data_IF_128198185560
#
_entry.id   IF_128198185560
#
_cell.length_a   1.000
_cell.length_b   1.000
_cell.length_c   1.000
_cell.angle_alpha   90.00
_cell.angle_beta   90.00
_cell.angle_gamma   90.00
#
_symmetry.space_group_name_H-M   'P 1'
#
loop_
_entity.id
_entity.type
_entity.pdbx_description
1 polymer ?
#
# COMPACT_ATOMS: atom_id res chain seq x y z
N UNK A 1 -2.69 -18.94 -16.95
CA UNK A 1 -2.66 -18.84 -15.54
C UNK A 1 -1.92 -17.81 -14.76
N UNK A 2 -0.26 -17.82 -15.07
CA UNK A 2 0.84 -18.04 -14.60
C UNK A 2 1.07 -16.54 -14.26
N UNK A 3 0.42 -15.88 -15.93
CA UNK A 3 0.28 -14.29 -16.55
C UNK A 3 -0.02 -13.39 -15.15
N UNK A 4 -1.28 -13.48 -15.09
CA UNK A 4 -2.33 -13.15 -14.03
C UNK A 4 -1.58 -12.27 -12.64
N UNK A 5 -1.67 -13.64 -12.15
CA UNK A 5 -0.39 -13.50 -10.67
C UNK A 5 0.93 -12.69 -10.43
N UNK A 6 1.14 -12.20 -11.72
CA UNK A 6 2.60 -11.36 -11.59
C UNK A 6 1.66 -10.03 -12.05
N UNK A 7 0.75 -9.56 -12.87
CA UNK A 7 0.44 -8.85 -12.76
C UNK A 7 -0.37 -8.05 -11.25
N UNK A 8 -1.15 -8.81 -11.15
CA UNK A 8 -1.63 -8.76 -9.59
C UNK A 8 -0.83 -8.50 -8.62
N UNK A 9 0.77 -8.88 -8.44
CA UNK A 9 1.65 -8.87 -7.46
C UNK A 9 2.07 -7.51 -8.21
N UNK A 10 2.29 -7.27 -9.22
CA UNK A 10 2.44 -5.77 -9.51
C UNK A 10 1.89 -4.64 -9.53
N UNK A 11 0.55 -4.46 -9.00
CA UNK A 11 -0.43 -3.72 -8.82
C UNK A 11 -0.41 -3.02 -7.56
N UNK A 12 -0.42 -5.03 -6.60
CA UNK A 12 -0.57 -4.68 -5.10
C UNK A 12 0.77 -4.16 -4.50
N UNK A 13 2.31 -4.33 -5.02
CA UNK A 13 3.28 -3.63 -4.80
C UNK A 13 2.99 -1.95 -5.05
N UNK A 14 2.58 -1.77 -6.42
CA UNK A 14 2.58 -0.61 -6.43
C UNK A 14 1.52 0.54 -5.95
N UNK A 15 0.45 -0.12 -5.78
CA UNK A 15 -0.77 0.25 -4.30
C UNK A 15 0.26 0.27 -3.25
N UNK A 16 0.86 -0.67 -2.16
CA UNK A 16 1.66 0.12 -1.23
C UNK A 16 2.57 0.78 -1.22
N UNK A 17 3.12 1.15 -2.23
CA UNK A 17 4.02 2.19 -2.48
C UNK A 17 3.58 3.50 -2.45
N UNK A 18 2.19 3.41 -3.46
CA UNK A 18 1.67 4.65 -3.21
C UNK A 18 1.29 5.41 -2.20
N UNK A 19 0.63 4.48 -1.38
CA UNK A 19 -0.33 4.73 -0.03
C UNK A 19 1.01 5.35 1.10
N UNK A 20 2.26 4.86 1.11
CA UNK A 20 3.06 4.64 1.93
C UNK A 20 3.79 6.29 1.55
N UNK A 21 3.82 6.57 0.09
CA UNK A 21 4.56 8.05 -0.23
C UNK A 21 2.96 9.09 0.04
N UNK A 22 1.84 8.63 -0.16
CA UNK A 22 0.59 9.31 -0.15
C UNK A 22 0.60 10.17 1.25
N UNK A 23 0.88 9.01 2.55
CA UNK A 23 0.77 9.50 4.27
C UNK A 23 1.70 10.39 4.41
N UNK A 24 3.13 10.20 3.79
CA UNK A 24 3.83 10.86 4.02
C UNK A 24 4.27 12.44 3.74
N UNK A 25 3.59 12.38 1.98
CA UNK A 25 3.49 14.25 1.73
C UNK A 25 1.77 14.70 2.63
N UNK A 26 0.93 13.52 3.23
CA UNK A 26 -0.14 14.28 3.40
C UNK A 26 0.27 14.31 4.69
N UNK A 27 1.10 14.07 5.96
CA UNK A 27 1.64 14.29 7.14
C UNK A 27 2.08 15.35 6.76
N UNK A 28 3.31 15.95 6.03
CA UNK A 28 4.14 16.82 5.99
C UNK A 28 3.41 18.01 5.79
N UNK A 29 1.92 18.15 5.08
CA UNK A 29 1.44 18.92 5.39
C UNK A 29 0.95 19.52 5.72
N UNK A 30 0.54 18.56 6.82
CA UNK A 30 -0.16 18.50 8.28
C UNK A 30 -2.17 18.36 7.86
N UNK A 31 -2.19 18.10 6.72
CA UNK A 31 -3.66 18.05 6.53
C UNK A 31 -4.54 16.83 7.13
N UNK A 32 -3.86 15.73 7.74
CA UNK A 32 -4.40 15.01 8.12
C UNK A 32 -4.14 13.81 9.31
N UNK A 33 -5.16 13.86 10.06
CA UNK A 33 -5.22 13.62 11.40
C UNK A 33 -4.36 12.32 11.97
N UNK A 34 -3.66 11.88 12.63
CA UNK A 34 -2.53 11.18 13.06
C UNK A 34 -2.96 9.76 13.17
N UNK A 35 -4.69 9.96 13.10
CA UNK A 35 -5.50 8.03 13.34
C UNK A 35 -5.73 7.93 11.60
N UNK A 36 -6.20 8.56 11.00
CA UNK A 36 -6.24 8.70 9.47
C UNK A 36 -4.77 8.05 8.89
N UNK A 37 -3.94 8.44 9.36
CA UNK A 37 -2.24 8.37 9.00
C UNK A 37 -2.12 7.32 9.25
N UNK A 38 -2.25 6.39 10.06
CA UNK A 38 -2.39 5.36 10.68
C UNK A 38 -3.05 4.04 9.87
N UNK A 39 -4.36 4.80 9.63
CA UNK A 39 -5.17 3.97 8.77
C UNK A 39 -4.68 3.29 7.54
N UNK A 40 -4.53 4.54 6.66
CA UNK A 40 -3.95 4.57 5.02
C UNK A 40 -2.64 3.71 5.05
N UNK A 41 -1.74 4.01 6.42
CA UNK A 41 -0.37 3.26 6.53
C UNK A 41 -0.79 1.71 6.89
N UNK A 42 -1.80 1.37 7.08
CA UNK A 42 -2.57 0.36 7.58
C UNK A 42 -3.11 -0.84 6.65
N UNK A 43 -3.69 0.08 5.84
CA UNK A 43 -4.39 -0.47 4.22
C UNK A 43 -3.11 -0.88 3.36
N UNK A 44 -1.90 0.17 3.24
CA UNK A 44 -0.83 -0.07 2.15
C UNK A 44 -0.10 -0.90 3.26
N UNK A 45 0.17 -1.38 3.91
CA UNK A 45 0.59 -2.78 4.67
C UNK A 45 0.15 -3.85 4.55
N UNK A 46 -1.34 -3.88 4.63
CA UNK A 46 -2.08 -5.27 4.22
C UNK A 46 -1.89 -5.55 2.62
N UNK A 47 -2.05 -4.54 1.90
CA UNK A 47 -1.90 -4.71 0.48
C UNK A 47 -0.50 -5.03 0.17
N UNK A 48 0.50 -4.89 0.74
CA UNK A 48 2.15 -5.24 0.58
C UNK A 48 2.10 -6.97 1.40
N UNK A 49 0.88 -7.13 2.40
CA UNK A 49 1.23 -8.56 2.93
C UNK A 49 0.20 -9.16 2.06
N UNK A 50 -0.79 -8.79 1.38
CA UNK A 50 -1.26 -9.98 0.50
C UNK A 50 -0.42 -10.03 -0.97
N UNK A 51 0.28 -9.22 -1.29
CA UNK A 51 1.28 -9.21 -2.02
C UNK A 51 2.02 -10.25 -1.78
N UNK A 52 3.03 -10.19 -0.41
CA UNK A 52 3.87 -11.16 -0.15
C UNK A 52 3.23 -12.72 -0.56
N UNK A 53 2.25 -12.64 0.47
CA UNK A 53 1.64 -14.35 0.18
C UNK A 53 0.69 -14.74 -1.46
N UNK A 54 0.64 -13.92 -2.09
CA UNK A 54 0.76 -13.71 -3.10
C UNK A 54 1.96 -14.70 -4.08
N UNK A 55 2.94 -14.58 -3.18
CA UNK A 55 4.46 -14.75 -3.80
C UNK A 55 4.75 -16.42 -3.95
N UNK A 56 4.18 -16.60 -2.50
CA UNK A 56 4.33 -18.19 -2.07
C UNK A 56 3.19 -19.06 -3.57
#
# INVERSE_FOLDING_TARGET
MKESKSIAQLVLRAVALAMGVAVVVLSILGTVPVQTSVILLGIGLFALALAFMQQD
#
